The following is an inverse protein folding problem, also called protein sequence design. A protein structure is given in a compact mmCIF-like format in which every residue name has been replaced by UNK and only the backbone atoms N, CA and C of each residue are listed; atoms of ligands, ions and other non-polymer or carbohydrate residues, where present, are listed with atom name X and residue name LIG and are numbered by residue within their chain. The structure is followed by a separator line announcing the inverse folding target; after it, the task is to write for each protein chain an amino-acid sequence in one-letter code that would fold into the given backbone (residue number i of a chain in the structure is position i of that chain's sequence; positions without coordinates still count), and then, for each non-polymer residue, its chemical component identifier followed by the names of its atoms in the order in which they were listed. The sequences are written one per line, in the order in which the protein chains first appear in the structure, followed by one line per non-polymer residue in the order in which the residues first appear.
data_IF_807192019891
#
_entry.id   IF_807192019891
#
_cell.length_a   1.000
_cell.length_b   1.000
_cell.length_c   1.000
_cell.angle_alpha   90.00
_cell.angle_beta   90.00
_cell.angle_gamma   90.00
#
_symmetry.space_group_name_H-M   'P 1'
#
loop_
_entity.id
_entity.type
_entity.pdbx_description
1 polymer ?
#
# COMPACT_ATOMS: atom_id res chain seq x y z
N UNK A 1 18.39 -10.73 27.90
CA UNK A 1 18.53 -10.30 26.90
C UNK A 1 16.93 -10.44 25.94
N UNK A 2 16.76 -9.78 25.23
CA UNK A 2 15.15 -10.09 24.52
C UNK A 2 15.20 -10.77 23.36
N UNK A 3 14.94 -12.02 23.20
CA UNK A 3 15.07 -12.41 21.92
C UNK A 3 15.10 -11.63 20.70
N UNK A 4 16.05 -11.79 20.10
CA UNK A 4 16.56 -11.37 18.94
C UNK A 4 15.43 -12.02 17.88
N UNK A 5 14.43 -10.30 17.69
CA UNK A 5 13.38 -10.78 16.36
C UNK A 5 14.24 -11.15 15.15
N UNK A 6 14.20 -12.69 15.02
CA UNK A 6 14.48 -12.87 13.84
C UNK A 6 13.58 -11.96 12.68
N UNK A 7 14.78 -11.33 11.78
CA UNK A 7 14.04 -10.26 11.00
C UNK A 7 13.75 -11.16 9.90
N UNK A 8 12.75 -11.39 9.67
CA UNK A 8 12.28 -12.43 8.24
C UNK A 8 12.92 -11.99 7.00
N UNK A 9 13.76 -12.43 6.48
CA UNK A 9 13.70 -11.82 4.43
C UNK A 9 12.62 -12.21 3.98
N UNK A 10 11.74 -11.12 3.44
CA UNK A 10 10.48 -11.23 3.12
C UNK A 10 10.91 -10.55 1.83
N UNK A 11 10.12 -10.75 0.72
CA UNK A 11 9.52 -10.27 -0.47
C UNK A 11 8.15 -9.18 -0.21
N UNK A 12 9.00 -8.09 -0.57
CA UNK A 12 7.67 -7.36 -0.28
C UNK A 12 7.53 -6.28 -1.43
N UNK A 13 6.28 -6.42 -2.28
CA UNK A 13 6.25 -5.83 -2.96
C UNK A 13 5.27 -4.42 -2.75
N UNK A 14 6.03 -2.84 -3.64
CA UNK A 14 5.61 -1.68 -2.97
C UNK A 14 4.78 -1.24 -4.29
N UNK A 15 3.32 -1.24 -4.22
CA UNK A 15 2.45 -0.10 -5.26
C UNK A 15 2.14 1.11 -4.74
N UNK A 16 3.31 1.81 -5.76
CA UNK A 16 3.19 3.10 -5.15
C UNK A 16 3.54 4.50 -6.28
N UNK A 17 2.85 5.19 -6.81
CA UNK A 17 3.35 6.45 -7.50
C UNK A 17 4.80 6.77 -6.70
N UNK A 18 5.75 7.48 -8.08
CA UNK A 18 6.75 8.20 -7.00
C UNK A 18 6.15 9.53 -6.98
N UNK A 19 6.44 10.01 -5.69
CA UNK A 19 6.56 11.34 -5.19
C UNK A 19 8.04 12.34 -5.18
N UNK A 20 7.97 12.84 -5.90
CA UNK A 20 9.54 13.71 -6.53
C UNK A 20 10.08 14.25 -5.52
N UNK A 21 9.05 15.23 -4.88
CA UNK A 21 9.37 15.93 -3.22
C UNK A 21 9.44 15.47 -1.96
N UNK A 22 8.52 14.43 -1.72
CA UNK A 22 8.58 14.13 -0.34
C UNK A 22 8.90 12.89 -0.20
N UNK A 23 9.51 11.67 -1.73
CA UNK A 23 10.00 10.49 -2.13
C UNK A 23 9.91 9.33 -0.69
N UNK A 24 8.89 9.75 0.20
CA UNK A 24 7.98 8.59 0.82
C UNK A 24 8.20 7.04 0.80
N UNK A 25 7.70 6.64 -0.81
CA UNK A 25 8.04 5.78 -0.79
C UNK A 25 9.35 5.00 -0.91
N UNK A 26 10.22 5.73 -1.94
CA UNK A 26 11.49 5.47 -1.44
C UNK A 26 12.11 5.49 -0.20
N UNK A 27 11.36 6.03 0.50
CA UNK A 27 12.40 6.34 2.17
C UNK A 27 11.58 4.79 2.87
N UNK A 28 10.79 4.43 2.22
CA UNK A 28 9.87 3.28 3.01
C UNK A 28 10.57 2.01 2.21
N UNK A 29 10.81 1.85 0.88
CA UNK A 29 11.55 1.36 0.00
C UNK A 29 13.09 0.93 0.93
N UNK A 30 13.24 1.94 0.94
CA UNK A 30 15.09 1.77 1.88
C UNK A 30 14.98 1.10 3.36
N UNK A 31 13.88 1.59 4.07
CA UNK A 31 14.00 1.22 5.60
C UNK A 31 13.75 -0.17 5.35
N UNK A 32 12.83 -1.09 4.60
CA UNK A 32 12.68 -2.17 4.14
C UNK A 32 13.67 -3.17 4.21
N UNK A 33 14.89 -2.17 3.32
CA UNK A 33 16.06 -3.13 2.17
C UNK A 33 17.12 -3.30 3.59
N UNK A 34 17.12 -1.81 4.30
CA UNK A 34 17.90 -2.08 5.43
C UNK A 34 17.30 -2.47 6.37
N UNK A 35 16.18 -3.01 6.33
CA UNK A 35 15.65 -4.42 7.87
C UNK A 35 16.18 -5.43 6.93
N UNK A 36 16.92 -6.07 5.72
CA UNK A 36 17.38 -7.38 5.20
C UNK A 36 16.13 -7.87 4.46
N UNK A 37 14.89 -7.21 4.17
CA UNK A 37 14.19 -7.68 2.92
C UNK A 37 14.21 -7.07 1.34
N UNK A 38 13.65 -7.82 0.17
CA UNK A 38 13.64 -7.64 -0.58
C UNK A 38 12.37 -6.89 -1.45
N UNK A 39 12.86 -5.87 -1.66
CA UNK A 39 11.69 -4.92 -1.95
C UNK A 39 11.61 -4.87 -3.74
N UNK A 40 10.28 -4.91 -4.11
CA UNK A 40 10.54 -4.66 -5.75
C UNK A 40 8.68 -3.54 -5.87
N UNK A 41 8.99 -2.87 -6.86
CA UNK A 41 8.58 -1.45 -6.88
C UNK A 41 7.76 -1.41 -7.82
N UNK A 42 6.17 -1.24 -8.01
CA UNK A 42 5.77 -1.14 -8.94
C UNK A 42 4.57 0.08 -9.07
N UNK A 43 4.95 1.09 -10.37
CA UNK A 43 3.91 2.03 -10.84
C UNK A 43 2.51 2.02 -11.36
N UNK A 44 1.83 0.89 -10.65
CA UNK A 44 0.60 0.61 -11.48
C UNK A 44 -0.19 1.74 -12.11
N UNK A 45 0.04 3.34 -11.85
CA UNK A 45 -0.88 4.35 -12.41
C UNK A 45 0.13 4.71 -13.72
N UNK A 46 1.32 4.56 -13.43
CA UNK A 46 2.81 4.61 -14.79
C UNK A 46 1.93 4.00 -15.54
N UNK A 47 1.79 2.63 -15.18
CA UNK A 47 1.46 1.25 -16.00
C UNK A 47 -0.06 1.52 -16.87
N UNK A 48 -0.57 1.91 -16.00
CA UNK A 48 -2.43 2.40 -16.26
C UNK A 48 -2.25 3.85 -17.49
N UNK A 49 -1.69 4.35 -17.39
CA UNK A 49 -1.44 5.96 -18.33
C UNK A 49 -0.95 5.58 -19.64
N UNK A 50 -0.08 4.19 -19.66
CA UNK A 50 0.65 3.92 -20.84
C UNK A 50 -0.57 2.79 -21.91
N UNK A 51 -1.17 1.94 -20.87
CA UNK A 51 -1.75 0.88 -21.40
C UNK A 51 -2.80 0.85 -21.39
N UNK A 52 -3.73 1.52 -20.27
CA UNK A 52 -4.78 1.75 -20.00
C UNK A 52 -5.13 0.64 -18.84
N UNK A 53 -6.46 0.44 -17.90
CA UNK A 53 -6.80 0.13 -16.83
C UNK A 53 -6.06 -1.79 -17.14
N UNK A 54 -7.14 -2.21 -18.20
CA UNK A 54 -6.72 -3.55 -18.32
C UNK A 54 -5.67 -4.43 -18.31
N UNK A 55 -4.82 -3.43 -19.08
CA UNK A 55 -3.33 -3.88 -19.66
C UNK A 55 -2.66 -3.66 -18.56
N UNK A 56 -2.99 -2.67 -17.47
CA UNK A 56 -2.40 -2.26 -16.45
C UNK A 56 -2.59 -3.61 -15.14
N UNK A 57 -3.52 -3.92 -15.32
CA UNK A 57 -3.84 -5.26 -14.12
C UNK A 57 -3.42 -6.10 -14.63
N UNK A 58 -3.78 -6.74 -15.85
CA UNK A 58 -3.47 -7.58 -16.48
C UNK A 58 -1.75 -8.06 -16.08
N UNK A 59 -0.53 -7.06 -16.18
CA UNK A 59 0.74 -6.65 -16.17
C UNK A 59 1.18 -7.06 -14.78
N UNK A 60 0.40 -6.29 -13.88
CA UNK A 60 0.60 -6.39 -12.39
C UNK A 60 0.27 -6.93 -11.61
N UNK A 61 -0.71 -7.92 -11.55
CA UNK A 61 -1.28 -8.92 -11.12
C UNK A 61 -0.30 -10.28 -11.86
N UNK A 62 0.01 -10.29 -13.24
CA UNK A 62 1.16 -11.33 -13.96
C UNK A 62 2.54 -11.10 -12.87
N UNK A 63 2.82 -9.88 -12.82
CA UNK A 63 4.18 -9.53 -11.97
C UNK A 63 4.16 -10.49 -10.82
N UNK A 64 3.46 -9.80 -10.04
CA UNK A 64 3.08 -9.55 -8.71
C UNK A 64 2.71 -11.37 -8.13
N UNK A 65 1.86 -12.15 -9.08
CA UNK A 65 2.09 -13.62 -8.88
C UNK A 65 2.90 -14.35 -9.07
N UNK A 66 4.39 -13.95 -10.12
CA UNK A 66 5.43 -14.26 -10.29
C UNK A 66 6.48 -14.25 -8.76
N UNK A 67 6.09 -13.02 -8.47
CA UNK A 67 7.38 -12.27 -7.07
C UNK A 67 6.77 -13.33 -5.94
N UNK A 68 5.54 -13.99 -5.65
CA UNK A 68 5.37 -14.58 -4.60
C UNK A 68 5.54 -13.59 -3.53
N UNK A 69 5.26 -12.11 -3.39
CA UNK A 69 5.37 -11.41 -2.32
C UNK A 69 4.79 -12.05 -0.71
N UNK A 70 5.47 -11.74 0.01
CA UNK A 70 5.12 -11.77 1.48
C UNK A 70 4.14 -10.46 2.02
N UNK A 71 4.25 -9.82 1.83
CA UNK A 71 3.54 -8.29 1.86
C UNK A 71 3.40 -7.45 0.40
N UNK A 72 2.34 -7.39 0.77
CA UNK A 72 1.94 -5.82 -0.56
C UNK A 72 1.58 -4.90 0.41
N UNK A 73 2.73 -3.56 -0.11
CA UNK A 73 2.67 -2.63 0.65
C UNK A 73 1.84 -1.56 -0.55
N UNK A 74 1.28 -0.96 -0.44
CA UNK A 74 0.36 0.27 -1.11
C UNK A 74 0.02 1.52 -0.90
N UNK A 75 0.25 2.13 -1.72
CA UNK A 75 -0.34 3.61 -1.71
C UNK A 75 -2.24 3.95 -1.94
N UNK A 76 -2.79 4.16 -1.09
CA UNK A 76 -4.97 4.19 -0.68
C UNK A 76 -5.38 4.29 -2.44
N UNK A 77 -4.47 4.93 -3.30
CA UNK A 77 -5.10 5.72 -4.87
C UNK A 77 -4.29 5.17 -5.61
N UNK A 78 -3.09 4.16 -5.71
CA UNK A 78 -2.14 3.58 -6.85
C UNK A 78 -2.06 2.46 -7.03
N UNK A 79 -3.52 1.97 -6.51
CA UNK A 79 -3.86 0.02 -6.98
C UNK A 79 -4.98 -0.01 -7.20
N UNK A 80 -5.77 -0.38 -8.00
CA UNK A 80 -6.89 -0.89 -8.57
C UNK A 80 -7.48 -1.50 -7.66
N UNK A 81 -8.97 -1.93 -7.59
CA UNK A 81 -9.50 -2.34 -6.27
C UNK A 81 -9.41 -4.08 -6.79
N UNK A 82 -9.77 -4.62 -8.00
CA UNK A 82 -9.26 -5.58 -8.75
C UNK A 82 -8.18 -6.57 -8.28
N UNK A 83 -7.21 -5.49 -8.69
CA UNK A 83 -5.79 -6.14 -8.33
C UNK A 83 -6.07 -6.07 -7.01
N UNK A 84 -6.00 -5.86 -6.07
CA UNK A 84 -5.81 -5.95 -4.43
C UNK A 84 -6.42 -6.97 -4.05
N UNK A 85 -8.16 -7.14 -4.75
CA UNK A 85 -8.64 -8.12 -4.16
C UNK A 85 -8.25 -9.49 -4.54
N UNK A 86 -7.59 -9.81 -5.64
CA UNK A 86 -6.73 -11.02 -5.98
C UNK A 86 -5.37 -11.68 -5.10
N UNK A 87 -5.29 -10.11 -4.95
CA UNK A 87 -3.20 -10.20 -4.58
C UNK A 87 -4.08 -10.55 -2.82
N UNK A 88 -4.72 -10.27 -2.49
CA UNK A 88 -4.88 -10.64 -1.02
C UNK A 88 -5.46 -11.88 -0.16
N UNK A 89 -5.87 -12.62 -1.56
CA UNK A 89 -6.15 -13.77 -0.96
C UNK A 89 -4.96 -14.79 -0.82
N UNK A 90 -3.59 -13.97 -1.18
CA UNK A 90 -2.72 -14.79 -1.30
C UNK A 90 -1.52 -14.62 -0.14
N UNK A 91 -1.74 -12.82 -0.05
CA UNK A 91 -0.67 -12.04 0.33
C UNK A 91 -1.32 -10.90 1.49
N UNK A 92 -0.71 -10.65 2.88
CA UNK A 92 -1.20 -9.46 3.61
C UNK A 92 -0.97 -8.27 2.80
N UNK A 93 -1.95 -7.13 2.88
CA UNK A 93 -1.97 -6.16 2.26
C UNK A 93 -2.04 -4.62 3.17
N UNK A 94 -0.58 -4.03 3.48
CA UNK A 94 -0.84 -2.86 4.10
C UNK A 94 -0.46 -1.75 3.09
N UNK A 95 -1.83 -0.91 3.73
CA UNK A 95 -2.11 0.32 3.22
C UNK A 95 -1.41 1.75 3.77
N UNK A 96 -0.69 2.41 3.10
CA UNK A 96 -0.35 4.00 3.38
C UNK A 96 -1.00 5.28 2.73
N UNK A 97 -1.50 5.61 3.44
CA UNK A 97 -1.81 6.74 3.45
C UNK A 97 -1.82 8.60 4.09
N UNK A 98 -0.92 9.80 3.46
CA UNK A 98 -0.91 10.53 3.79
C UNK A 98 -1.35 11.91 3.46
N UNK A 99 -2.43 11.75 2.82
CA UNK A 99 -3.41 12.72 2.64
C UNK A 99 -4.58 13.06 3.78
N UNK A 100 -4.57 14.58 3.69
CA UNK A 100 -5.61 14.99 5.20
C UNK A 100 -7.18 14.65 4.70
N UNK A 101 -7.77 14.38 5.30
CA UNK A 101 -9.30 14.00 5.01
C UNK A 101 -9.90 15.19 4.20
N UNK A 102 -9.75 16.16 4.78
CA UNK A 102 -10.11 18.02 4.98
C UNK A 102 -9.99 17.90 2.83
N UNK A 103 -8.99 17.19 2.51
CA UNK A 103 -8.52 17.62 1.15
C UNK A 103 -8.92 16.72 0.21
N UNK A 104 -10.42 15.50 0.61
CA UNK A 104 -10.78 14.85 -0.26
C UNK A 104 -12.34 15.27 -0.37
N UNK A 105 -13.11 15.05 -1.79
CA UNK A 105 -14.41 15.20 -2.11
C UNK A 105 -14.84 13.75 -1.31
N UNK A 106 -16.18 14.05 -1.27
CA UNK A 106 -16.93 12.80 -0.63
C UNK A 106 -16.93 11.68 -1.55
N UNK A 107 -17.28 11.32 -2.73
CA UNK A 107 -16.87 10.07 -3.89
C UNK A 107 -15.41 9.97 -3.40
N UNK A 108 -14.33 10.35 -3.36
CA UNK A 108 -12.75 10.06 -3.14
C UNK A 108 -12.87 9.52 -2.02
N UNK A 109 -13.72 10.02 -0.82
CA UNK A 109 -13.18 9.61 0.12
C UNK A 109 -13.98 8.02 0.33
N UNK A 110 -15.37 7.66 -0.57
CA UNK A 110 -15.86 6.80 -0.39
C UNK A 110 -14.86 5.51 -0.68
N UNK A 111 -14.34 5.33 -2.08
CA UNK A 111 -13.56 5.08 -2.66
C UNK A 111 -12.09 4.74 -2.11
N UNK A 112 -11.35 5.66 -1.18
CA UNK A 112 -10.76 5.27 -0.27
C UNK A 112 -11.26 4.51 0.97
N UNK A 113 -12.36 4.76 1.69
CA UNK A 113 -12.91 3.52 2.53
C UNK A 113 -12.74 2.08 1.86
N UNK A 114 -13.40 1.82 0.88
CA UNK A 114 -13.93 0.59 -0.07
C UNK A 114 -12.69 0.26 0.05
N UNK A 115 -11.67 0.43 -0.70
CA UNK A 115 -10.01 -0.15 -0.85
C UNK A 115 -9.30 -0.29 0.97
N UNK A 116 -9.46 0.43 1.91
CA UNK A 116 -8.80 0.40 2.92
C UNK A 116 -9.33 -0.60 3.75
N UNK A 117 -10.78 -0.80 3.74
CA UNK A 117 -11.34 -2.23 4.69
C UNK A 117 -10.72 -3.05 3.74
N UNK A 118 -10.35 -3.28 2.77
CA UNK A 118 -9.62 -4.30 1.92
C UNK A 118 -8.65 -4.69 2.60
N UNK A 119 -7.59 -3.91 3.20
CA UNK A 119 -6.19 -3.45 3.46
C UNK A 119 -6.16 -4.69 5.16
N UNK A 120 -5.45 -5.47 5.36
CA UNK A 120 -5.19 -5.71 6.97
C UNK A 120 -4.82 -4.81 8.30
N UNK A 121 -4.24 -3.68 7.76
CA UNK A 121 -3.99 -2.16 8.42
C UNK A 121 -3.67 -0.99 7.34
N UNK A 122 -4.29 -0.09 7.95
CA UNK A 122 -4.35 1.30 6.77
C UNK A 122 -3.06 2.14 7.85
N UNK A 123 -2.27 2.67 7.46
CA UNK A 123 -1.44 3.73 8.29
C UNK A 123 -1.55 4.69 7.77
N UNK A 124 -1.41 5.97 8.71
CA UNK A 124 -1.96 7.41 8.37
C UNK A 124 -0.95 7.90 9.68
N UNK A 125 -0.70 9.41 9.06
CA UNK A 125 0.08 9.96 9.44
C UNK A 125 -0.62 11.24 10.07
N UNK A 126 -1.64 11.85 10.05
CA UNK A 126 -2.99 12.06 11.06
C UNK A 126 -3.19 11.20 12.05
N UNK A 127 -3.22 11.45 13.65
CA UNK A 127 -3.28 11.01 14.55
C UNK A 127 -4.99 10.91 14.63
N UNK A 128 -5.24 12.37 14.46
CA UNK A 128 -6.77 12.83 14.90
C UNK A 128 -7.34 12.34 13.74
N UNK A 129 -7.50 11.86 12.67
CA UNK A 129 -8.26 11.20 11.63
C UNK A 129 -8.52 9.77 11.96
N UNK A 130 -7.80 9.00 12.47
CA UNK A 130 -7.59 7.54 12.55
C UNK A 130 -8.96 6.86 13.27
N UNK A 131 -10.07 7.78 14.40
CA UNK A 131 -11.15 7.56 15.01
C UNK A 131 -12.29 7.39 13.69
N UNK A 132 -12.19 8.24 12.81
CA UNK A 132 -12.63 8.50 11.66
C UNK A 132 -12.92 7.06 10.74
N UNK A 133 -11.88 6.72 10.37
CA UNK A 133 -11.46 5.13 9.86
C UNK A 133 -12.07 4.25 10.33
N UNK A 134 -11.61 4.25 11.89
CA UNK A 134 -12.11 3.12 12.73
C UNK A 134 -13.52 3.27 12.72
N UNK A 135 -14.26 3.84 12.66
CA UNK A 135 -15.75 3.86 12.66
C UNK A 135 -16.07 3.96 11.58
N UNK A 136 -15.31 3.71 9.91
CA UNK A 136 -15.84 2.76 8.73
C UNK A 136 -15.43 1.54 8.59
N UNK A 137 -14.69 1.08 9.92
CA UNK A 137 -14.39 -0.84 9.87
C UNK A 137 -12.68 -0.88 9.26
N UNK A 138 -12.20 -0.07 9.20
CA UNK A 138 -10.71 -0.07 8.61
C UNK A 138 -9.75 -0.01 10.02
N UNK A 139 -9.13 -0.82 9.57
CA UNK A 139 -8.18 -1.53 11.10
C UNK A 139 -7.09 -0.06 10.71
N UNK A 140 -7.02 1.09 10.88
CA UNK A 140 -6.29 2.05 10.86
C UNK A 140 -5.61 2.19 12.30
N UNK A 141 -4.48 2.42 11.43
CA UNK A 141 -2.96 3.20 12.70
C UNK A 141 -2.04 3.87 12.37
N UNK A 142 -1.21 4.89 13.48
CA UNK A 142 -0.57 6.02 13.52
C UNK A 142 0.76 5.73 13.06
N UNK A 143 1.67 5.93 11.92
CA UNK A 143 2.79 6.01 11.61
C UNK A 143 3.59 7.54 12.16
N UNK A 144 4.54 7.27 12.52
CA UNK A 144 5.08 8.09 12.73
C UNK A 144 6.79 8.25 11.20
N UNK A 145 7.14 9.02 10.36
CA UNK A 145 8.44 9.00 10.07
C UNK A 145 9.34 9.77 11.31
#
# INVERSE_FOLDING_TARGET
MPPSIRIMNMKIVIVAKSKRHTKIYYYFKKAFQQKGHKTFWIKFSKIKSYLGENLAYAICYKVISLLKPDLLFFHGRDISFELLMQVKQRTPAVMYFDDCLKSISSSNFEELIMLARQADIMYLTNRGEIPQYQKQGVNAKFITG
#
